data_IF_202352314440
#
_entry.id   IF_202352314440
#
_cell.length_a   1.000
_cell.length_b   1.000
_cell.length_c   1.000
_cell.angle_alpha   90.00
_cell.angle_beta   90.00
_cell.angle_gamma   90.00
#
_symmetry.space_group_name_H-M   'P 1'
#
loop_
_entity.id
_entity.type
_entity.pdbx_description
1 polymer ?
#
# COMPACT_ATOMS: atom_id res chain seq x y z
N UNK A 1 5.99 27.97 -8.20
CA UNK A 1 6.40 27.02 -8.02
C UNK A 1 6.80 27.28 -6.62
N UNK A 2 6.97 26.85 -5.24
CA UNK A 2 7.66 26.74 -4.41
C UNK A 2 8.43 25.64 -4.41
N UNK A 3 9.89 26.05 -4.44
CA UNK A 3 10.66 24.98 -3.90
C UNK A 3 10.56 24.42 -2.21
N UNK A 4 9.97 23.15 -2.09
CA UNK A 4 10.09 22.57 -0.92
C UNK A 4 11.59 22.71 -1.29
N UNK A 5 12.23 23.37 0.38
CA UNK A 5 13.11 23.64 0.52
C UNK A 5 13.33 22.31 1.45
N UNK A 6 13.91 20.99 0.76
CA UNK A 6 13.88 19.45 1.88
C UNK A 6 14.83 19.60 2.02
N UNK A 7 15.14 19.30 3.43
CA UNK A 7 16.83 18.94 4.30
C UNK A 7 17.22 18.25 2.76
N UNK A 8 18.93 18.69 3.17
CA UNK A 8 20.01 18.03 2.62
C UNK A 8 19.99 17.11 2.94
N UNK A 9 19.04 15.97 2.43
CA UNK A 9 19.11 14.23 3.12
C UNK A 9 20.83 13.96 2.11
N UNK A 10 21.07 13.07 3.19
CA UNK A 10 22.36 12.83 2.32
C UNK A 10 22.39 11.93 1.24
N UNK A 11 22.96 12.50 0.32
CA UNK A 11 22.55 11.93 -1.08
C UNK A 11 23.27 10.71 -2.11
N UNK A 12 24.13 9.97 -0.78
CA UNK A 12 24.73 8.95 -1.16
C UNK A 12 25.52 8.17 -0.40
N UNK A 13 25.13 7.04 -0.52
CA UNK A 13 26.05 5.76 0.02
C UNK A 13 27.27 5.28 -0.85
N UNK A 14 28.31 5.73 -0.44
CA UNK A 14 29.77 4.81 -1.27
C UNK A 14 29.33 3.34 -1.63
N UNK A 15 28.84 2.19 -0.33
CA UNK A 15 28.47 0.98 -0.24
C UNK A 15 27.59 0.67 -1.16
N UNK A 16 26.70 1.57 -1.18
CA UNK A 16 25.19 1.22 -2.72
C UNK A 16 25.15 2.47 -3.21
N UNK A 17 25.84 2.54 -4.26
CA UNK A 17 25.61 4.42 -4.73
C UNK A 17 24.07 4.21 -5.86
N UNK A 18 23.47 2.85 -6.19
CA UNK A 18 22.20 2.45 -7.50
C UNK A 18 21.15 2.91 -6.28
N UNK A 19 21.25 2.02 -5.22
CA UNK A 19 20.10 2.05 -4.02
C UNK A 19 19.93 3.47 -3.60
N UNK A 20 21.08 3.87 -2.57
CA UNK A 20 21.36 4.85 -2.21
C UNK A 20 20.51 6.64 -3.57
N UNK A 21 20.80 6.14 -4.63
CA UNK A 21 20.06 7.09 -5.51
C UNK A 21 18.61 6.96 -5.64
N UNK A 22 18.20 5.55 -6.05
CA UNK A 22 16.52 5.22 -5.83
C UNK A 22 15.88 5.73 -4.34
N UNK A 23 16.30 5.20 -3.29
CA UNK A 23 15.77 6.19 -2.18
C UNK A 23 15.50 7.23 -2.09
N UNK A 24 17.41 8.32 -2.90
CA UNK A 24 16.79 9.55 -2.32
C UNK A 24 15.98 10.32 -2.97
N UNK A 25 15.88 9.96 -4.36
CA UNK A 25 14.87 10.19 -5.47
C UNK A 25 13.73 9.96 -4.96
N UNK A 26 13.28 8.99 -4.32
CA UNK A 26 11.87 8.68 -4.17
C UNK A 26 11.50 9.36 -2.67
N UNK A 27 12.24 9.26 -1.60
CA UNK A 27 11.91 10.36 -0.77
C UNK A 27 11.87 11.78 -0.92
N UNK A 28 12.63 12.32 -2.14
CA UNK A 28 12.49 13.40 -2.07
C UNK A 28 11.51 14.35 -3.04
N UNK A 29 10.60 12.71 -3.89
CA UNK A 29 9.27 13.36 -4.60
C UNK A 29 8.25 12.76 -3.86
N UNK A 30 8.80 12.30 -2.86
CA UNK A 30 6.89 11.55 -2.08
C UNK A 30 5.89 12.18 -1.56
N UNK A 31 6.20 14.07 -1.99
CA UNK A 31 5.39 14.78 -1.57
C UNK A 31 4.50 15.25 -2.62
N UNK A 32 5.21 14.62 -4.01
CA UNK A 32 4.40 14.75 -5.39
C UNK A 32 3.51 13.63 -6.01
N UNK A 33 3.97 12.00 -4.94
CA UNK A 33 3.75 11.12 -5.76
C UNK A 33 2.40 10.97 -4.86
N UNK A 34 2.95 10.62 -3.41
CA UNK A 34 2.33 9.59 -2.83
C UNK A 34 0.48 10.23 -2.79
N UNK A 35 -0.13 9.11 -2.90
CA UNK A 35 -1.82 9.12 -2.63
C UNK A 35 -2.58 9.97 -1.57
N UNK A 36 -1.83 9.63 -0.25
CA UNK A 36 -1.99 10.62 1.04
C UNK A 36 -1.88 11.58 1.19
N UNK A 37 -1.19 12.33 -0.11
CA UNK A 37 -0.88 13.45 -0.45
C UNK A 37 -1.94 14.49 -1.54
N UNK A 38 -2.77 13.66 -1.74
CA UNK A 38 -3.75 14.09 -2.57
C UNK A 38 -4.79 14.42 -1.97
N UNK A 39 -6.11 15.05 -2.97
CA UNK A 39 -7.51 15.04 -2.13
C UNK A 39 -8.01 13.98 -1.90
N UNK A 40 -8.83 13.53 -1.46
CA UNK A 40 -9.34 12.24 -1.30
C UNK A 40 -10.61 12.19 -2.39
N UNK A 41 -10.69 11.07 -3.88
CA UNK A 41 -11.84 11.02 -4.58
C UNK A 41 -13.06 11.35 -4.15
N UNK A 42 -13.79 11.72 -5.05
CA UNK A 42 -15.22 11.26 -4.93
C UNK A 42 -15.67 9.82 -4.94
N UNK A 43 -16.23 9.04 -3.66
CA UNK A 43 -15.69 7.51 -3.84
C UNK A 43 -17.65 7.55 -4.39
N UNK A 44 -18.19 8.32 -4.05
CA UNK A 44 -19.87 8.19 -4.36
C UNK A 44 -19.85 8.32 -6.31
N UNK A 45 -19.02 8.83 -6.84
CA UNK A 45 -19.34 9.14 -8.02
C UNK A 45 -18.35 7.87 -8.64
N UNK A 46 -17.43 7.37 -8.46
CA UNK A 46 -16.66 6.19 -8.65
C UNK A 46 -17.18 4.95 -8.22
N UNK A 47 -18.03 4.75 -7.91
CA UNK A 47 -18.72 3.31 -7.44
C UNK A 47 -19.75 3.10 -8.54
N UNK A 48 -19.30 2.18 -9.11
CA UNK A 48 -20.55 1.69 -10.43
C UNK A 48 -21.09 0.06 -9.89
N UNK A 49 -21.92 0.29 -9.48
CA UNK A 49 -23.71 -0.77 -9.11
C UNK A 49 -23.61 -1.60 -10.25
N UNK A 50 -23.21 -1.59 -11.83
CA UNK A 50 -23.24 -2.67 -12.20
C UNK A 50 -22.05 -3.85 -12.47
N UNK A 51 -20.92 -3.07 -11.91
CA UNK A 51 -19.86 -3.96 -11.50
C UNK A 51 -19.76 -4.86 -10.52
N UNK A 52 -19.17 -5.77 -11.01
CA UNK A 52 -18.97 -6.99 -9.58
C UNK A 52 -17.67 -6.65 -8.87
N UNK A 53 -18.01 -6.36 -7.70
CA UNK A 53 -16.62 -6.18 -6.49
C UNK A 53 -15.97 -7.06 -6.15
N UNK A 54 -16.10 -8.62 -7.08
CA UNK A 54 -14.80 -9.18 -6.68
C UNK A 54 -14.92 -10.54 -7.83
N UNK A 55 -13.83 -10.83 -8.44
CA UNK A 55 -13.65 -11.53 -9.85
C UNK A 55 -14.15 -12.74 -9.78
N UNK A 56 -14.42 -13.49 -9.77
CA UNK A 56 -14.80 -15.16 -9.65
C UNK A 56 -13.88 -15.78 -9.82
N UNK A 57 -12.55 -15.61 -10.46
CA UNK A 57 -11.54 -16.18 -10.33
C UNK A 57 -10.51 -16.01 -8.99
N UNK A 58 -10.81 -15.11 -8.48
CA UNK A 58 -10.10 -15.13 -7.51
C UNK A 58 -11.16 -15.83 -5.97
N UNK A 59 -12.08 -16.28 -6.50
CA UNK A 59 -13.17 -17.40 -5.61
C UNK A 59 -12.52 -18.81 -5.58
N UNK A 60 -12.00 -19.27 -4.45
CA UNK A 60 -11.40 -20.81 -4.30
C UNK A 60 -12.44 -21.81 -4.30
N UNK A 61 -13.89 -21.31 -4.79
CA UNK A 61 -15.38 -22.05 -4.57
C UNK A 61 -15.86 -21.60 -5.68
N UNK A 62 -15.40 -20.77 -6.78
CA UNK A 62 -16.04 -20.22 -7.94
C UNK A 62 -16.90 -21.61 -8.87
N UNK A 63 -16.26 -22.97 -9.05
CA UNK A 63 -16.61 -23.95 -9.64
C UNK A 63 -17.07 -24.89 -9.30
N UNK A 64 -17.61 -24.38 -7.51
CA UNK A 64 -18.34 -25.75 -6.91
C UNK A 64 -20.14 -25.64 -6.81
N UNK A 65 -20.51 -26.40 -7.25
CA UNK A 65 -21.79 -27.12 -7.85
C UNK A 65 -23.15 -26.17 -6.96
N UNK A 66 -22.65 -25.61 -5.87
CA UNK A 66 -23.69 -24.88 -4.99
C UNK A 66 -23.43 -23.36 -5.51
N UNK A 67 -22.03 -23.03 -5.54
CA UNK A 67 -22.10 -21.57 -6.12
C UNK A 67 -22.56 -21.29 -7.09
N UNK A 68 -22.42 -22.28 -8.37
CA UNK A 68 -23.05 -22.34 -9.15
C UNK A 68 -24.42 -22.35 -9.55
N UNK A 69 -25.53 -23.36 -9.10
CA UNK A 69 -27.00 -23.42 -8.48
C UNK A 69 -27.07 -21.90 -7.71
N UNK A 70 -26.04 -20.62 -7.06
CA UNK A 70 -27.18 -19.67 -6.63
C UNK A 70 -27.76 -18.88 -7.61
N UNK A 71 -28.71 -18.23 -7.02
CA UNK A 71 -29.06 -17.25 -7.78
C UNK A 71 -28.09 -15.65 -8.07
N UNK A 72 -27.85 -15.36 -9.22
CA UNK A 72 -26.79 -13.99 -9.40
C UNK A 72 -27.35 -12.81 -7.65
N UNK A 73 -28.40 -12.71 -6.82
CA UNK A 73 -28.31 -11.59 -6.09
C UNK A 73 -27.32 -12.67 -4.62
N UNK A 74 -27.48 -14.17 -4.35
CA UNK A 74 -26.63 -14.52 -3.93
C UNK A 74 -25.10 -14.67 -4.20
N UNK A 75 -24.79 -14.99 -5.35
CA UNK A 75 -23.59 -14.88 -5.89
C UNK A 75 -22.66 -13.05 -5.51
N UNK A 76 -23.29 -12.05 -6.17
CA UNK A 76 -22.50 -10.66 -5.63
C UNK A 76 -22.87 -10.77 -4.04
N UNK A 77 -23.84 -11.28 -3.11
CA UNK A 77 -23.25 -10.97 -1.62
C UNK A 77 -22.05 -11.94 -1.21
N UNK A 78 -21.82 -13.59 -1.73
CA UNK A 78 -20.60 -13.54 -1.58
C UNK A 78 -19.33 -13.02 -1.99
N UNK A 79 -19.36 -12.78 -3.44
CA UNK A 79 -18.32 -11.48 -4.06
C UNK A 79 -17.78 -10.43 -2.99
N UNK A 80 -18.72 -9.46 -2.63
CA UNK A 80 -19.26 -8.53 -1.67
C UNK A 80 -18.14 -9.35 -0.13
N UNK A 81 -18.45 -10.46 -0.33
CA UNK A 81 -18.16 -10.78 1.58
C UNK A 81 -16.83 -11.54 1.25
N UNK A 82 -16.35 -11.55 0.00
CA UNK A 82 -14.86 -12.10 -0.37
C UNK A 82 -14.06 -10.88 -0.56
N UNK A 83 -14.47 -9.74 -1.15
CA UNK A 83 -13.90 -8.73 -1.02
C UNK A 83 -13.91 -7.82 0.44
N UNK A 84 -14.06 -7.78 1.18
CA UNK A 84 -14.07 -7.41 2.50
C UNK A 84 -13.56 -8.10 3.46
N UNK A 85 -13.30 -9.68 2.99
CA UNK A 85 -12.24 -10.74 3.83
C UNK A 85 -10.82 -10.40 3.21
N UNK A 86 -10.78 -9.84 1.84
CA UNK A 86 -9.72 -9.79 1.29
C UNK A 86 -9.09 -8.39 2.17
N UNK A 87 -9.93 -7.21 1.96
CA UNK A 87 -9.68 -6.23 2.33
C UNK A 87 -8.96 -6.49 3.80
N UNK A 88 -9.75 -7.05 4.52
CA UNK A 88 -9.88 -7.04 6.27
C UNK A 88 -7.93 -7.82 6.58
N UNK A 89 -7.85 -8.70 5.59
CA UNK A 89 -6.71 -9.84 5.59
C UNK A 89 -5.33 -8.44 5.17
N UNK A 90 -5.73 -7.74 4.34
CA UNK A 90 -4.52 -6.75 3.69
C UNK A 90 -4.47 -5.77 4.71
N UNK A 91 -5.51 -5.63 5.47
CA UNK A 91 -5.01 -4.34 7.31
C UNK A 91 -4.33 -4.77 8.12
N UNK A 92 -4.77 -6.56 8.03
CA UNK A 92 -4.48 -6.97 9.43
C UNK A 92 -2.63 -7.54 8.97
N UNK A 93 -2.35 -7.80 7.71
CA UNK A 93 -1.29 -7.55 7.34
C UNK A 93 0.16 -6.13 7.57
N UNK A 94 -0.25 -5.45 6.80
CA UNK A 94 -0.05 -3.81 6.71
C UNK A 94 -0.25 -3.95 8.61
N UNK A 95 -0.74 -3.93 9.45
CA UNK A 95 -1.17 -3.60 10.80
C UNK A 95 0.29 -4.00 11.88
N UNK A 96 -0.07 -5.47 11.48
CA UNK A 96 0.68 -6.63 12.13
C UNK A 96 2.21 -6.99 12.11
N UNK A 97 2.49 -7.14 10.25
CA UNK A 97 3.85 -7.21 9.71
C UNK A 97 4.25 -6.13 9.24
N UNK A 98 3.80 -5.73 8.18
CA UNK A 98 4.63 -4.59 7.37
C UNK A 98 4.91 -3.47 8.47
N UNK A 99 4.08 -3.17 8.78
CA UNK A 99 4.84 -1.59 9.51
C UNK A 99 5.32 -2.06 11.10
N UNK A 100 5.14 -2.71 11.94
CA UNK A 100 5.96 -3.12 12.42
C UNK A 100 7.85 -3.46 11.94
N UNK A 101 7.86 -4.60 10.31
CA UNK A 101 9.18 -4.60 10.26
C UNK A 101 9.52 -2.90 9.54
N UNK A 102 8.87 -1.95 9.20
CA UNK A 102 9.30 -1.00 8.81
C UNK A 102 9.63 -0.31 9.79
N UNK A 103 9.34 -0.30 11.02
CA UNK A 103 9.86 -0.08 12.24
C UNK A 103 10.65 0.04 12.81
N UNK A 104 11.18 -1.59 12.61
CA UNK A 104 12.45 -2.19 13.02
C UNK A 104 13.51 -1.53 12.05
N UNK A 105 13.22 -1.63 10.59
CA UNK A 105 14.44 -1.29 9.82
C UNK A 105 14.21 0.79 10.01
N UNK A 106 13.15 1.83 9.84
CA UNK A 106 13.68 2.64 10.53
C UNK A 106 14.62 2.85 11.40
N UNK A 107 14.89 2.42 12.26
CA UNK A 107 15.62 2.20 13.74
C UNK A 107 16.86 1.56 13.98
N UNK A 108 16.79 0.96 12.36
CA UNK A 108 18.28 0.63 12.72
C UNK A 108 18.40 -0.65 13.69
N UNK A 109 17.43 -1.34 13.78
CA UNK A 109 17.36 -2.73 14.81
C UNK A 109 18.03 -3.23 14.13
N UNK A 110 18.23 -3.67 12.86
CA UNK A 110 18.58 -4.84 12.55
C UNK A 110 20.48 -4.55 11.88
N UNK A 111 20.82 -3.47 12.76
CA UNK A 111 22.68 -2.67 12.31
C UNK A 111 22.72 -3.32 10.95
N UNK A 112 21.60 -2.67 9.70
CA UNK A 112 21.79 -2.46 8.15
C UNK A 112 22.99 -1.23 8.09
N UNK A 113 22.94 -0.31 8.98
CA UNK A 113 23.75 1.23 8.83
C UNK A 113 23.72 1.67 7.81
N UNK A 114 22.09 1.15 7.14
CA UNK A 114 21.20 2.74 6.33
C UNK A 114 21.23 3.92 6.83
N UNK A 115 21.73 4.78 6.09
CA UNK A 115 21.26 6.25 7.48
C UNK A 115 20.04 6.63 7.10
N UNK A 116 20.33 7.95 7.84
CA UNK A 116 18.70 8.87 7.71
C UNK A 116 17.96 8.87 6.40
N UNK A 117 18.71 8.85 5.40
CA UNK A 117 17.82 8.69 3.91
C UNK A 117 16.54 7.27 3.82
N UNK A 118 17.16 6.59 4.21
CA UNK A 118 16.46 5.55 3.83
C UNK A 118 15.15 5.34 4.97
N UNK A 119 15.67 5.56 6.22
CA UNK A 119 15.08 5.87 7.46
C UNK A 119 13.68 6.93 6.77
N UNK A 120 13.80 8.10 6.71
CA UNK A 120 12.66 8.54 6.35
C UNK A 120 11.55 8.16 5.23
N UNK A 121 12.56 7.16 4.01
CA UNK A 121 11.42 6.61 3.02
C UNK A 121 11.13 5.41 3.62
N UNK A 122 11.70 4.69 4.44
CA UNK A 122 10.56 3.88 5.25
C UNK A 122 9.80 4.84 5.98
N UNK A 123 9.71 5.53 6.87
CA UNK A 123 8.70 6.50 7.33
C UNK A 123 7.40 6.94 6.30
N UNK A 124 8.10 7.57 5.22
CA UNK A 124 6.94 8.03 4.00
C UNK A 124 6.00 6.62 3.56
N UNK A 125 7.19 5.50 3.51
CA UNK A 125 6.19 4.16 3.31
C UNK A 125 4.92 3.54 4.50
N UNK A 126 5.59 3.60 5.63
CA UNK A 126 4.74 3.72 6.88
C UNK A 126 3.32 4.26 7.09
N UNK A 127 3.89 5.83 6.06
CA UNK A 127 2.52 6.44 6.29
C UNK A 127 1.43 5.87 5.03
N UNK A 128 1.72 6.10 3.93
CA UNK A 128 1.64 5.27 2.96
C UNK A 128 0.20 4.06 3.26
N UNK A 129 0.95 2.90 3.94
CA UNK A 129 0.17 1.96 4.12
C UNK A 129 -1.00 2.05 5.11
N UNK A 130 -0.63 3.30 5.88
CA UNK A 130 -2.31 3.33 6.43
C UNK A 130 -3.49 3.51 5.82
N UNK A 131 -3.20 4.46 4.72
CA UNK A 131 -4.17 4.56 3.45
C UNK A 131 -5.02 3.16 2.73
N UNK A 132 -3.79 2.60 2.97
CA UNK A 132 -4.40 0.94 2.06
C UNK A 132 -4.90 0.09 3.22
#
# INVERSE_FOLDING_TARGET
>A
MTTQNIPSLPEYDPSDPVESAVVTRLARNWGQRATVKKPEPDLDALFDLGKQDYPNELLPFADHDRFLRMGEEQRNQLRAWAWIAFNKNVMDIEQYVVNPGFDLVAHDALDTGLGDTFAVAVHQAMVDEQYH
#
